data_IF_554919962706
#
_entry.id   IF_554919962706
#
_cell.length_a   1.000
_cell.length_b   1.000
_cell.length_c   1.000
_cell.angle_alpha   90.00
_cell.angle_beta   90.00
_cell.angle_gamma   90.00
#
_symmetry.space_group_name_H-M   'P 1'
#
loop_
_entity.id
_entity.type
_entity.pdbx_description
1 polymer ?
#
# COMPACT_ATOMS: atom_id res chain seq x y z
N UNK A 1 -17.82 4.11 13.62
CA UNK A 1 -17.31 3.42 12.33
C UNK A 1 -15.93 2.49 12.18
N UNK A 2 -15.80 1.56 12.25
CA UNK A 2 -14.62 1.17 12.12
C UNK A 2 -13.21 1.61 10.69
N UNK A 3 -12.37 1.75 11.19
CA UNK A 3 -11.29 2.14 9.94
C UNK A 3 -10.10 1.69 9.96
N UNK A 4 -10.01 1.62 8.61
CA UNK A 4 -8.54 1.10 7.83
C UNK A 4 -7.48 1.99 7.49
N UNK A 5 -6.54 2.25 7.99
CA UNK A 5 -5.55 2.84 7.01
C UNK A 5 -4.64 2.11 6.20
N UNK A 6 -4.54 2.40 5.14
CA UNK A 6 -3.85 2.00 4.35
C UNK A 6 -3.10 2.86 3.69
N UNK A 7 -1.66 2.60 3.86
CA UNK A 7 -0.54 3.27 3.41
C UNK A 7 0.56 2.94 2.79
N UNK A 8 0.85 3.14 1.39
CA UNK A 8 2.02 2.54 0.80
C UNK A 8 3.80 3.25 1.46
N UNK A 9 4.42 1.99 2.09
CA UNK A 9 5.87 2.26 1.90
C UNK A 9 6.25 3.79 2.08
N UNK A 10 7.18 4.20 2.31
CA UNK A 10 8.34 5.25 1.97
C UNK A 10 8.98 5.13 1.10
N UNK A 11 9.98 6.12 0.52
CA UNK A 11 10.63 5.80 -1.04
C UNK A 11 11.41 5.04 -0.44
N UNK A 12 12.29 4.10 -1.47
CA UNK A 12 13.23 3.23 -1.79
C UNK A 12 14.77 4.37 -1.95
N UNK A 13 14.47 4.88 -2.75
CA UNK A 13 15.57 5.89 -3.43
C UNK A 13 15.51 7.37 -2.89
N UNK A 14 16.07 7.89 -3.53
CA UNK A 14 16.25 9.32 -3.33
C UNK A 14 16.57 10.21 -4.20
N UNK A 15 16.88 11.61 -4.70
CA UNK A 15 17.16 12.53 -5.05
C UNK A 15 18.57 12.17 -6.39
N UNK A 16 18.74 11.63 -7.47
CA UNK A 16 20.22 11.04 -8.33
C UNK A 16 20.10 9.78 -7.87
N UNK A 17 19.58 9.13 -7.31
CA UNK A 17 19.86 7.42 -7.59
C UNK A 17 18.81 7.12 -8.80
N UNK A 18 19.41 6.02 -9.44
CA UNK A 18 18.82 5.32 -10.65
C UNK A 18 17.91 4.60 -9.89
N UNK A 19 16.49 5.16 -10.21
CA UNK A 19 15.40 4.68 -9.85
C UNK A 19 15.21 3.40 -10.82
N UNK A 20 15.06 1.98 -10.33
CA UNK A 20 14.22 0.77 -11.05
C UNK A 20 13.13 0.12 -10.13
N UNK A 21 12.35 -0.85 -11.31
CA UNK A 21 11.21 -1.18 -10.92
C UNK A 21 11.60 -2.04 -9.72
N UNK A 22 10.87 -1.59 -8.44
CA UNK A 22 11.25 -2.74 -7.21
C UNK A 22 10.19 -3.26 -7.13
N UNK A 23 9.85 -4.56 -7.34
CA UNK A 23 8.75 -5.45 -6.91
C UNK A 23 8.89 -6.16 -6.09
N UNK A 24 8.17 -7.73 -5.72
CA UNK A 24 8.16 -8.56 -5.00
C UNK A 24 9.12 -9.07 -4.74
N UNK A 25 10.43 -9.44 -5.75
CA UNK A 25 11.45 -9.89 -5.25
C UNK A 25 12.77 -9.47 -5.60
N UNK A 26 12.50 -8.00 -5.02
CA UNK A 26 13.40 -6.79 -4.95
C UNK A 26 13.08 -6.35 -3.57
N UNK A 27 13.96 -6.83 -2.78
CA UNK A 27 13.28 -6.23 -0.96
C UNK A 27 14.42 -4.85 -0.35
N UNK A 28 14.30 -4.02 -1.14
CA UNK A 28 15.15 -2.51 -0.41
C UNK A 28 14.57 -2.07 0.36
N UNK A 29 15.25 -1.35 1.54
CA UNK A 29 14.97 -0.56 2.27
C UNK A 29 14.49 0.60 2.08
N UNK A 30 13.99 1.63 3.14
CA UNK A 30 13.70 2.73 2.73
C UNK A 30 14.75 4.03 2.57
N UNK A 31 15.46 4.48 2.18
CA UNK A 31 15.72 5.18 1.40
C UNK A 31 16.19 6.55 2.63
N UNK A 32 16.80 7.34 2.46
CA UNK A 32 16.67 8.72 3.58
C UNK A 32 15.55 9.73 3.88
N UNK A 33 15.18 9.64 2.31
CA UNK A 33 13.61 10.50 2.40
C UNK A 33 12.12 9.51 2.81
N UNK A 34 12.69 8.31 2.37
CA UNK A 34 11.88 7.32 2.78
C UNK A 34 11.38 7.19 4.77
N UNK A 35 12.79 7.10 5.04
CA UNK A 35 12.78 7.33 6.34
C UNK A 35 11.72 8.72 7.04
N UNK A 36 12.32 9.59 6.94
CA UNK A 36 11.51 10.83 6.60
C UNK A 36 10.20 11.17 6.78
N UNK A 37 9.55 10.51 5.54
CA UNK A 37 7.97 10.30 5.03
C UNK A 37 7.65 9.01 6.14
N UNK A 38 8.28 8.26 6.34
CA UNK A 38 7.80 7.30 7.94
C UNK A 38 7.80 7.74 9.30
N UNK A 39 8.64 8.39 9.76
CA UNK A 39 8.13 9.97 10.60
C UNK A 39 7.84 10.55 10.86
N UNK A 40 7.45 11.08 9.30
CA UNK A 40 5.90 12.17 9.37
C UNK A 40 4.98 11.18 9.14
N UNK A 41 4.75 10.10 8.26
CA UNK A 41 3.39 9.47 9.00
C UNK A 41 3.37 9.06 10.36
N UNK A 42 4.03 8.94 11.63
CA UNK A 42 4.22 8.04 12.12
C UNK A 42 3.85 9.68 13.46
N UNK A 43 4.29 10.73 13.14
CA UNK A 43 4.22 11.84 13.58
C UNK A 43 2.61 12.40 13.50
N UNK A 44 2.05 12.22 12.23
CA UNK A 44 0.77 12.78 12.09
C UNK A 44 -0.41 11.96 12.72
N UNK A 45 0.03 10.46 12.75
CA UNK A 45 -1.09 9.53 13.50
C UNK A 45 -0.83 9.35 15.24
N UNK A 46 0.15 9.91 15.63
CA UNK A 46 0.90 9.80 17.10
C UNK A 46 -0.54 9.58 18.28
N UNK A 47 -1.30 10.39 18.03
CA UNK A 47 -2.85 10.20 18.56
C UNK A 47 -4.06 9.23 18.47
N UNK A 48 -3.19 8.15 17.04
CA UNK A 48 -4.22 6.98 16.64
C UNK A 48 -4.02 6.02 17.17
N UNK A 49 -4.74 5.50 18.05
CA UNK A 49 -4.93 4.34 18.64
C UNK A 49 -5.19 3.43 17.46
N UNK A 50 -4.14 2.40 16.82
CA UNK A 50 -4.26 1.07 16.22
C UNK A 50 -4.93 -0.05 17.35
N UNK A 51 -5.50 -0.31 17.07
CA UNK A 51 -5.89 -2.22 17.83
C UNK A 51 -5.14 -3.50 16.58
N UNK A 52 -4.80 -2.99 16.06
CA UNK A 52 -4.06 -3.96 14.97
C UNK A 52 -3.31 -3.42 13.71
N UNK A 53 -2.14 -4.12 13.57
CA UNK A 53 -1.36 -3.51 12.46
C UNK A 53 -1.00 -4.74 11.52
N UNK A 54 -0.96 -4.58 10.35
CA UNK A 54 -0.23 -5.38 8.88
C UNK A 54 0.71 -4.93 7.99
N UNK A 55 1.20 -5.91 8.10
CA UNK A 55 2.77 -5.12 6.47
C UNK A 55 2.98 -6.43 5.67
N UNK A 56 3.45 -6.03 4.74
CA UNK A 56 4.16 -7.41 3.58
C UNK A 56 5.46 -7.52 4.65
N UNK A 57 5.87 -8.67 3.99
CA UNK A 57 7.30 -8.99 4.69
C UNK A 57 8.73 -8.44 3.56
N UNK A 58 8.38 -7.51 3.02
CA UNK A 58 9.39 -6.94 2.89
C UNK A 58 9.78 -5.41 3.47
N UNK A 59 11.28 -5.35 3.38
CA UNK A 59 11.63 -4.01 4.53
C UNK A 59 11.12 -3.00 4.35
N UNK A 60 11.06 -2.59 3.21
CA UNK A 60 10.16 -0.30 3.15
C UNK A 60 8.85 -0.85 3.94
N UNK A 61 8.33 -1.78 3.99
CA UNK A 61 7.00 -1.91 4.25
C UNK A 61 6.56 -2.02 5.94
N UNK A 62 8.06 -3.06 6.35
CA UNK A 62 8.23 -3.18 7.85
C UNK A 62 8.87 -2.41 8.33
N UNK A 63 9.65 -1.38 8.23
CA UNK A 63 9.99 0.01 8.48
C UNK A 63 8.78 0.88 8.55
N UNK A 64 8.25 1.19 7.41
CA UNK A 64 7.37 2.27 7.33
C UNK A 64 6.03 1.74 8.40
N UNK A 65 6.07 0.69 8.44
CA UNK A 65 4.93 0.03 9.83
C UNK A 65 5.62 0.31 10.98
N UNK A 66 6.81 -0.13 11.33
CA UNK A 66 7.17 -0.28 12.47
C UNK A 66 7.52 1.43 13.31
N UNK A 67 7.72 2.50 12.25
CA UNK A 67 7.85 3.70 12.66
C UNK A 67 6.36 4.22 12.92
N UNK A 68 5.38 3.59 12.42
CA UNK A 68 4.37 4.10 12.73
C UNK A 68 3.89 3.65 14.24
N UNK A 69 3.70 2.29 14.52
CA UNK A 69 3.46 1.98 15.68
C UNK A 69 4.32 1.98 16.60
N UNK A 70 5.43 2.25 16.56
CA UNK A 70 6.36 2.46 17.78
C UNK A 70 6.36 3.88 18.46
N UNK A 71 5.44 4.47 18.10
CA UNK A 71 5.19 5.92 18.47
C UNK A 71 4.34 5.33 19.75
N UNK A 72 3.68 4.39 19.78
CA UNK A 72 2.60 4.14 20.56
C UNK A 72 2.87 3.32 21.93
N UNK A 73 2.79 4.01 23.32
CA UNK A 73 2.72 2.89 24.55
C UNK A 73 1.17 1.73 24.05
N UNK A 74 1.20 0.63 23.91
CA UNK A 74 0.27 -0.63 24.26
C UNK A 74 0.45 -0.50 22.18
N UNK A 75 0.73 -0.36 21.56
CA UNK A 75 0.92 -0.81 20.39
C UNK A 75 0.65 -2.05 19.82
N UNK A 76 -0.07 -2.45 18.97
CA UNK A 76 -0.41 -3.92 18.90
C UNK A 76 1.38 -4.59 18.20
N UNK A 77 1.04 -5.81 18.04
CA UNK A 77 2.13 -6.54 17.51
C UNK A 77 1.70 -6.24 15.82
N UNK A 78 2.89 -6.43 14.76
CA UNK A 78 3.09 -5.95 13.54
C UNK A 78 2.83 -7.49 13.18
N UNK A 79 2.16 -7.40 12.47
CA UNK A 79 1.87 -8.57 11.78
C UNK A 79 2.08 -9.21 10.62
N UNK A 80 3.28 -9.76 10.27
CA UNK A 80 3.33 -9.94 8.45
C UNK A 80 2.42 -11.11 7.48
N UNK A 81 1.95 -10.12 6.44
CA UNK A 81 1.13 -11.24 5.84
C UNK A 81 1.74 -11.14 4.61
N UNK A 82 1.85 -12.32 3.94
CA UNK A 82 3.18 -12.49 2.43
C UNK A 82 2.13 -12.06 1.60
N UNK A 83 1.27 -12.52 1.24
CA UNK A 83 -0.02 -11.95 0.47
C UNK A 83 -0.02 -9.98 0.52
N UNK A 84 0.64 -9.31 1.12
CA UNK A 84 0.37 -7.78 1.13
C UNK A 84 2.04 -7.57 0.38
N UNK A 85 2.77 -8.28 0.00
CA UNK A 85 3.92 -8.55 -0.59
C UNK A 85 3.63 -8.05 -2.34
N UNK A 86 4.16 -6.78 -2.77
CA UNK A 86 4.17 -6.44 -4.05
C UNK A 86 4.02 -7.11 -5.50
N UNK A 87 3.56 -7.04 -6.38
CA UNK A 87 3.59 -7.95 -7.35
C UNK A 87 4.52 -7.67 -7.92
N UNK A 88 4.88 -8.71 -8.48
CA UNK A 88 6.52 -9.59 -9.61
C UNK A 88 6.02 -8.93 -10.83
N UNK A 89 7.44 -8.18 -11.02
CA UNK A 89 7.22 -7.61 -12.01
C UNK A 89 7.98 -8.24 -13.51
N UNK A 90 7.98 -9.41 -13.31
CA UNK A 90 8.60 -10.78 -13.96
C UNK A 90 10.01 -10.05 -14.95
N UNK A 91 10.27 -9.31 -16.32
CA UNK A 91 11.47 -9.34 -16.49
C UNK A 91 12.00 -7.94 -16.72
N UNK A 92 10.82 -7.11 -15.72
CA UNK A 92 11.43 -6.01 -15.09
C UNK A 92 11.13 -5.59 -13.89
N UNK A 93 11.56 -6.83 -13.05
CA UNK A 93 11.85 -6.86 -11.82
C UNK A 93 13.10 -6.15 -11.37
N UNK A 94 13.50 -5.09 -10.94
CA UNK A 94 14.72 -4.61 -10.73
C UNK A 94 15.58 -3.65 -12.07
N UNK A 95 14.59 -3.67 -13.00
CA UNK A 95 15.50 -3.32 -14.27
C UNK A 95 14.90 -1.54 -14.22
N UNK A 96 16.03 -1.24 -14.69
CA UNK A 96 15.67 0.83 -14.71
C UNK A 96 14.65 1.07 -15.45
N UNK A 97 13.90 1.89 -14.72
CA UNK A 97 12.51 2.80 -15.32
C UNK A 97 12.88 2.99 -16.66
N UNK A 98 13.35 3.57 -17.47
CA UNK A 98 13.27 3.79 -18.99
C UNK A 98 13.53 2.81 -19.96
N UNK A 99 14.19 1.30 -19.22
CA UNK A 99 14.53 0.13 -19.59
C UNK A 99 12.77 -0.56 -19.78
N UNK A 100 12.17 -0.74 -18.77
CA UNK A 100 10.92 -0.76 -18.24
C UNK A 100 9.92 -0.19 -19.57
N UNK A 101 10.45 1.12 -19.69
CA UNK A 101 9.16 1.93 -20.53
C UNK A 101 9.29 1.14 -22.26
N UNK A 102 10.70 1.03 -22.53
CA UNK A 102 11.32 0.92 -23.85
C UNK A 102 11.02 -0.67 -23.92
N UNK A 103 10.79 -1.41 -23.04
CA UNK A 103 10.30 -3.14 -23.13
C UNK A 103 8.85 -2.96 -23.49
N UNK A 104 7.86 -2.54 -22.49
CA UNK A 104 6.18 -2.70 -22.59
C UNK A 104 5.86 -1.56 -23.17
N UNK A 105 6.09 -0.51 -23.47
CA UNK A 105 5.67 0.83 -23.77
C UNK A 105 4.82 2.23 -22.93
N UNK A 106 4.77 3.31 -23.46
CA UNK A 106 3.90 3.91 -22.33
C UNK A 106 2.61 3.90 -22.13
N UNK A 107 1.65 3.27 -23.39
CA UNK A 107 0.38 2.95 -23.41
C UNK A 107 0.38 1.69 -22.15
N UNK A 108 1.54 0.66 -21.98
CA UNK A 108 1.09 -0.57 -21.55
C UNK A 108 1.17 0.25 -19.61
N UNK A 109 2.16 1.05 -19.87
CA UNK A 109 2.08 1.87 -18.13
C UNK A 109 0.61 2.57 -18.12
N UNK A 110 0.35 3.24 -18.74
CA UNK A 110 -0.97 4.12 -18.73
C UNK A 110 -1.96 3.35 -18.15
N UNK A 111 -2.52 2.12 -18.80
CA UNK A 111 -3.34 0.99 -18.72
C UNK A 111 -2.81 0.44 -17.11
N UNK A 112 -1.70 0.22 -16.96
CA UNK A 112 -1.49 -0.30 -15.45
C UNK A 112 -2.00 0.55 -14.30
N UNK A 113 -1.32 1.83 -14.59
CA UNK A 113 -1.40 3.31 -13.48
C UNK A 113 -3.13 3.42 -13.23
N UNK A 114 -3.93 3.18 -14.47
CA UNK A 114 -5.11 3.63 -14.49
C UNK A 114 -6.25 2.60 -14.31
N UNK A 115 -6.11 1.40 -14.91
CA UNK A 115 -6.86 0.32 -15.17
C UNK A 115 -6.67 -0.80 -14.08
N UNK A 116 -5.72 -0.42 -13.43
CA UNK A 116 -5.09 -2.10 -13.17
C UNK A 116 -4.35 -2.97 -13.71
N UNK A 117 -4.46 -2.40 -15.04
CA UNK A 117 -3.91 -3.83 -16.54
C UNK A 117 -2.72 -4.04 -16.68
N UNK A 118 -2.27 -5.54 -16.27
CA UNK A 118 -0.63 -5.53 -15.94
C UNK A 118 0.12 -5.85 -17.75
N UNK A 119 1.32 -5.24 -17.59
CA UNK A 119 1.79 -5.27 -18.75
C UNK A 119 2.35 -6.87 -18.88
N UNK A 120 2.48 -7.02 -20.19
CA UNK A 120 2.80 -8.63 -20.81
C UNK A 120 3.98 -9.01 -19.83
N UNK A 121 4.00 -10.08 -19.44
CA UNK A 121 5.48 -10.52 -18.50
C UNK A 121 5.25 -10.40 -17.04
N UNK A 122 4.22 -9.40 -16.72
CA UNK A 122 4.23 -8.97 -15.08
C UNK A 122 3.10 -9.97 -14.74
N UNK A 123 3.86 -11.13 -13.49
CA UNK A 123 2.91 -11.79 -12.38
C UNK A 123 1.75 -11.53 -11.47
N UNK A 124 1.04 -10.79 -12.09
CA UNK A 124 -0.13 -10.21 -11.48
C UNK A 124 -1.89 -11.36 -11.64
N UNK A 125 -2.01 -11.87 -10.61
CA UNK A 125 -2.74 -12.00 -9.96
C UNK A 125 -3.89 -11.31 -9.68
N UNK A 126 -5.07 -10.42 -10.41
CA UNK A 126 -5.64 -9.26 -9.81
C UNK A 126 -6.89 -10.18 -9.22
N UNK A 127 -7.12 -11.37 -9.58
CA UNK A 127 -8.62 -11.82 -8.99
C UNK A 127 -8.38 -12.32 -7.43
N UNK A 128 -6.80 -13.03 -7.38
CA UNK A 128 -6.35 -13.26 -5.93
C UNK A 128 -6.30 -12.28 -5.07
N UNK A 129 -5.79 -11.22 -5.81
CA UNK A 129 -5.44 -9.47 -5.30
C UNK A 129 -6.84 -9.01 -4.81
N UNK A 130 -7.58 -9.05 -5.47
CA UNK A 130 -9.35 -8.85 -5.05
C UNK A 130 -9.73 -9.52 -3.72
N UNK A 131 -9.43 -10.68 -3.74
CA UNK A 131 -9.94 -11.30 -2.80
C UNK A 131 -9.58 -11.36 -1.09
N UNK A 132 -8.31 -11.15 -1.42
CA UNK A 132 -7.45 -10.69 -0.63
C UNK A 132 -7.82 -9.40 0.26
N UNK A 133 -8.43 -8.62 -0.78
CA UNK A 133 -8.97 -7.14 -0.06
C UNK A 133 -10.65 -7.36 0.34
N UNK A 134 -11.01 -8.41 -0.24
CA UNK A 134 -12.23 -8.85 0.09
C UNK A 134 -12.25 -9.39 1.88
N UNK A 135 -11.15 -10.23 1.96
CA UNK A 135 -10.69 -10.96 3.01
C UNK A 135 -10.60 -9.99 4.38
N UNK A 136 -9.68 -8.78 3.67
CA UNK A 136 -9.31 -7.92 4.63
C UNK A 136 -10.80 -6.67 5.05
N UNK A 137 -11.44 -6.19 4.31
CA UNK A 137 -12.39 -5.20 4.66
C UNK A 137 -13.40 -6.49 5.46
N UNK A 138 -13.76 -7.94 5.50
CA UNK A 138 -14.91 -8.64 5.93
C UNK A 138 -14.09 -8.70 7.23
N UNK A 139 -12.74 -9.14 7.50
CA UNK A 139 -12.36 -9.11 8.43
C UNK A 139 -12.26 -7.85 9.95
N UNK A 140 -12.18 -6.17 8.93
CA UNK A 140 -12.40 -5.40 9.70
C UNK A 140 -13.73 -5.13 10.15
N UNK A 141 -14.63 -5.68 9.73
CA UNK A 141 -16.27 -5.61 9.90
C UNK A 141 -16.62 -6.51 10.96
N UNK A 142 -15.93 -7.14 12.02
CA UNK A 142 -15.37 -7.74 13.05
C UNK A 142 -14.89 -6.44 13.99
N UNK A 143 -14.13 -5.77 13.81
CA UNK A 143 -13.31 -4.78 14.47
C UNK A 143 -14.77 -4.14 14.98
N UNK A 144 -14.42 -3.01 16.17
CA UNK A 144 -15.55 -2.39 17.26
C UNK A 144 -15.11 -1.04 16.60
N UNK A 145 -16.84 -0.37 16.70
CA UNK A 145 -16.94 1.08 16.27
C UNK A 145 -16.22 1.57 17.01
N UNK A 146 -15.52 3.00 16.56
CA UNK A 146 -14.04 3.37 16.78
C UNK A 146 -12.99 2.49 16.97
N UNK A 147 -12.53 1.76 16.23
CA UNK A 147 -11.35 0.69 16.19
C UNK A 147 -10.28 1.33 14.55
N UNK A 148 -9.54 1.27 15.13
CA UNK A 148 -8.72 1.61 13.71
C UNK A 148 -7.79 0.34 13.62
N UNK A 149 -7.18 0.16 12.46
CA UNK A 149 -6.46 -0.99 11.97
C UNK A 149 -5.32 -0.31 10.83
N UNK A 150 -4.23 -0.77 10.96
CA UNK A 150 -3.46 -0.14 10.19
C UNK A 150 -3.05 -1.50 9.08
N UNK A 151 -2.90 -0.77 8.01
CA UNK A 151 -2.07 -1.97 6.48
C UNK A 151 -0.83 -1.15 5.75
N UNK A 152 0.15 -1.69 5.61
CA UNK A 152 0.99 -0.89 5.12
C UNK A 152 1.38 -2.01 4.48
N UNK A 153 1.64 -1.49 2.86
CA UNK A 153 1.79 -2.39 1.55
C UNK A 153 2.76 -1.79 0.72
N UNK A 154 2.41 -1.74 -0.64
CA UNK A 154 3.02 -1.37 -1.73
C UNK A 154 1.77 -1.17 -2.77
N UNK A 155 1.91 -0.11 -3.79
CA UNK A 155 1.15 0.24 -4.91
C UNK A 155 0.43 -0.51 -5.59
N UNK A 156 1.28 -1.81 -6.21
CA UNK A 156 0.91 -2.41 -6.88
C UNK A 156 -0.39 -3.68 -6.10
N UNK A 157 -0.62 -3.79 -4.76
CA UNK A 157 -0.85 -4.39 -4.38
C UNK A 157 -2.26 -3.01 -3.76
N UNK A 158 -2.12 -2.11 -3.32
CA UNK A 158 -3.39 -1.08 -2.74
C UNK A 158 -3.97 -0.76 -3.83
N UNK A 159 -3.63 -0.57 -5.37
CA UNK A 159 -4.84 -0.09 -6.51
C UNK A 159 -5.82 -1.19 -6.59
N UNK A 160 -6.00 -2.31 -6.19
CA UNK A 160 -6.93 -3.10 -6.25
C UNK A 160 -8.11 -3.17 -5.24
N UNK A 161 -7.70 -2.39 -4.20
CA UNK A 161 -8.61 -1.89 -3.11
C UNK A 161 -9.66 -1.56 -3.85
N UNK A 162 -9.23 -0.55 -4.69
CA UNK A 162 -10.85 0.17 -5.01
C UNK A 162 -11.81 -0.58 -6.00
N UNK A 163 -11.30 -1.78 -6.36
CA UNK A 163 -12.30 -2.74 -7.18
C UNK A 163 -13.51 -3.72 -6.25
N UNK A 164 -12.91 -3.54 -4.84
CA UNK A 164 -13.70 -4.46 -3.89
C UNK A 164 -14.41 -3.26 -2.82
N UNK A 165 -14.59 -2.24 -2.69
CA UNK A 165 -15.06 -1.52 -1.87
C UNK A 165 -16.38 -1.07 -2.27
N UNK A 166 -17.54 -0.64 -1.41
CA UNK A 166 -18.88 -0.47 -2.04
C UNK A 166 -18.75 0.60 -2.42
N UNK A 167 -18.00 1.89 -1.92
CA UNK A 167 -18.12 3.24 -2.08
C UNK A 167 -16.94 3.83 -2.34
N UNK A 168 -17.10 4.67 -3.41
CA UNK A 168 -15.70 5.19 -3.58
C UNK A 168 -16.10 6.85 -4.17
N UNK A 169 -14.49 7.52 -4.76
CA UNK A 169 -14.81 8.91 -4.93
C UNK A 169 -14.80 8.60 -6.23
N UNK A 170 -15.97 9.07 -7.36
CA UNK A 170 -16.14 9.13 -8.90
C UNK A 170 -14.45 9.48 -9.54
N UNK A 171 -13.93 10.38 -9.03
CA UNK A 171 -12.52 10.28 -9.86
C UNK A 171 -11.24 9.67 -9.07
N UNK A 172 -11.36 8.50 -8.07
CA UNK A 172 -10.00 8.23 -7.34
C UNK A 172 -8.98 7.59 -8.35
N UNK A 173 -8.04 8.51 -7.99
CA UNK A 173 -6.76 7.80 -8.47
C UNK A 173 -6.35 6.45 -7.92
N UNK A 174 -5.98 5.71 -8.63
CA UNK A 174 -6.07 4.38 -8.32
C UNK A 174 -4.30 4.08 -7.19
N UNK A 175 -3.90 5.00 -7.75
CA UNK A 175 -2.02 5.02 -7.93
C UNK A 175 -2.05 5.93 -6.37
N UNK A 176 -1.49 5.23 -4.93
CA UNK A 176 -1.63 5.62 -3.88
C UNK A 176 0.10 5.67 -3.76
N UNK A 177 0.62 7.00 -3.38
CA UNK A 177 2.07 7.54 -3.60
C UNK A 177 2.92 7.03 -2.76
N UNK A 178 3.86 6.95 -2.26
CA UNK A 178 4.89 6.86 -1.30
C UNK A 178 4.42 7.50 -0.54
N UNK A 179 4.79 7.01 0.90
CA UNK A 179 4.42 7.72 2.04
C UNK A 179 3.22 8.32 2.32
N UNK A 180 2.30 8.06 1.56
CA UNK A 180 0.51 8.77 1.35
C UNK A 180 -0.03 7.30 2.03
N UNK A 181 -1.26 7.95 2.26
CA UNK A 181 -2.40 6.80 2.95
C UNK A 181 -3.76 7.14 2.07
N UNK A 182 -4.16 6.53 2.70
CA UNK A 182 -6.16 6.11 2.63
C UNK A 182 -6.88 6.07 3.70
N UNK A 183 -7.78 6.07 3.65
CA UNK A 183 -9.30 5.62 4.34
C UNK A 183 -10.08 5.04 4.38
N UNK A 184 -10.42 3.62 4.95
CA UNK A 184 -11.46 2.99 4.59
C UNK A 184 -12.51 2.70 5.86
N UNK A 185 -13.86 3.39 5.33
CA UNK A 185 -14.81 3.30 6.54
C UNK A 185 -15.65 2.44 6.55
N UNK A 186 -15.59 1.23 7.59
CA UNK A 186 -16.82 0.30 7.48
C UNK A 186 -17.56 0.13 8.74
N UNK A 187 -18.57 0.47 7.73
CA UNK A 187 -20.16 0.44 8.97
C UNK A 187 -20.62 -1.13 8.70
N UNK A 188 -20.79 -1.95 9.44
CA UNK A 188 -21.62 -3.41 9.14
C UNK A 188 -21.09 -4.28 8.27
N UNK A 189 -21.25 -4.35 7.19
CA UNK A 189 -20.83 -4.49 5.99
C UNK A 189 -20.90 -3.31 4.46
N UNK A 190 -20.91 -2.65 5.01
CA UNK A 190 -20.78 -1.69 4.06
C UNK A 190 -19.53 -0.71 3.93
N UNK A 191 -18.46 -1.07 2.86
CA UNK A 191 -16.93 -0.21 2.83
C UNK A 191 -16.82 1.04 1.75
N UNK A 192 -16.36 1.73 2.66
CA UNK A 192 -16.33 2.90 1.87
C UNK A 192 -15.21 3.81 2.18
N UNK A 193 -14.18 3.83 1.20
CA UNK A 193 -12.63 4.75 0.31
C UNK A 193 -13.46 6.06 0.74
N UNK A 194 -13.12 7.22 2.24
CA UNK A 194 -13.27 8.69 2.27
C UNK A 194 -12.14 9.41 2.02
N UNK A 195 -10.93 8.64 1.87
CA UNK A 195 -9.75 9.30 2.06
C UNK A 195 -9.11 8.61 1.18
N UNK A 196 -8.08 9.21 -0.21
CA UNK A 196 -6.85 8.89 -0.84
C UNK A 196 -5.73 9.47 -0.76
N UNK A 197 -5.00 9.03 -1.45
CA UNK A 197 -3.60 9.79 -1.49
C UNK A 197 -3.00 10.80 -0.56
N UNK A 198 -3.52 10.76 0.89
CA UNK A 198 -3.20 12.02 1.93
C UNK A 198 -1.48 12.01 2.01
N UNK A 199 -1.24 13.03 2.33
CA UNK A 199 0.25 12.87 2.75
C UNK A 199 0.17 14.16 4.01
N UNK A 200 1.35 13.89 4.94
CA UNK A 200 1.83 14.36 6.35
C UNK A 200 2.13 15.99 5.87
#
# INVERSE_FOLDING_TARGET
MARLIIVRHGNTFDKGDTVTRVGGRTDLPLSASGLAQADALANHFADTRFVAAFCSPLMRTRQTARAMIGMHTGAPALVVLPFLTEVDYGPDENQPEDKVVARIGEAALEAWEHDATPPEGWLVDADALREVWRSLLERAAGLGAEDTALIVTSNGIARFLPDVVDVQPDDLDRKLKNGAWGVVEIDGATSCITSWNLRP
#
